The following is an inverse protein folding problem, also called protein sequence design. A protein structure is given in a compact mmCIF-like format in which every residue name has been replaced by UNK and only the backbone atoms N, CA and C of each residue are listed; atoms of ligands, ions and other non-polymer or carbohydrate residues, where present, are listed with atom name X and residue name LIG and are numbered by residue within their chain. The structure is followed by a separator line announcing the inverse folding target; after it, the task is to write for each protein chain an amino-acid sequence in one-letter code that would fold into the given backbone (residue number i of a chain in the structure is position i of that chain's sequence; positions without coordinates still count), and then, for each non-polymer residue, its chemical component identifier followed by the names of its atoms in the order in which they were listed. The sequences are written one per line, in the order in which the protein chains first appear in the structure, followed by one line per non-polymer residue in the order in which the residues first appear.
data_IF_189621441213
#
_entry.id   IF_189621441213
#
_cell.length_a   1.000
_cell.length_b   1.000
_cell.length_c   1.000
_cell.angle_alpha   90.00
_cell.angle_beta   90.00
_cell.angle_gamma   90.00
#
_symmetry.space_group_name_H-M   'P 1'
#
loop_
_entity.id
_entity.type
_entity.pdbx_description
1 polymer ?
#
# COMPACT_ATOMS: atom_id res chain seq x y z
N UNK A 1 -27.58 28.75 -5.23
CA UNK A 1 -27.42 27.19 -4.97
C UNK A 1 -25.88 27.44 -5.04
N UNK A 2 -25.09 27.30 -3.97
CA UNK A 2 -23.64 27.73 -4.07
C UNK A 2 -23.28 25.79 -3.84
N UNK A 3 -22.32 25.55 -4.64
CA UNK A 3 -21.68 24.23 -4.80
C UNK A 3 -20.89 24.05 -3.68
N UNK A 4 -20.57 23.74 -2.86
CA UNK A 4 -19.66 23.11 -1.80
C UNK A 4 -19.02 22.79 -2.43
N UNK A 5 -17.15 23.41 -2.53
CA UNK A 5 -16.22 22.69 -2.40
C UNK A 5 -15.99 21.12 -1.75
N UNK A 6 -15.51 20.58 -2.22
CA UNK A 6 -15.06 19.42 -1.91
C UNK A 6 -13.91 18.91 -1.45
N UNK A 7 -13.98 19.27 0.30
CA UNK A 7 -12.77 19.67 0.65
C UNK A 7 -11.56 18.72 0.30
N UNK A 8 -10.77 18.87 -0.14
CA UNK A 8 -9.55 18.09 -0.67
C UNK A 8 -8.67 18.47 0.58
N UNK A 9 -9.02 18.72 1.39
CA UNK A 9 -7.88 19.10 2.86
C UNK A 9 -7.15 17.15 3.74
N UNK A 10 -6.25 17.21 3.69
CA UNK A 10 -5.44 15.91 3.95
C UNK A 10 -5.47 14.82 2.72
N UNK A 11 -3.94 14.72 1.78
CA UNK A 11 -3.33 13.17 1.55
C UNK A 11 -1.89 13.88 0.73
N UNK A 12 -1.71 14.96 1.03
CA UNK A 12 -0.02 15.28 0.41
C UNK A 12 0.74 14.95 1.31
N UNK A 13 0.59 13.68 2.06
CA UNK A 13 1.68 12.52 2.26
C UNK A 13 1.57 11.90 0.95
N UNK A 14 2.42 12.39 -0.56
CA UNK A 14 2.55 11.03 -1.38
C UNK A 14 3.52 10.18 -1.03
N UNK A 15 3.27 8.91 -1.74
CA UNK A 15 4.21 7.96 -1.49
C UNK A 15 5.48 7.78 -2.05
N UNK A 16 6.21 7.37 -1.37
CA UNK A 16 7.58 7.48 -2.15
C UNK A 16 8.58 6.36 -2.38
N UNK A 17 7.44 4.96 -2.26
CA UNK A 17 7.49 3.62 -2.97
C UNK A 17 6.42 2.52 -3.72
N UNK A 18 6.78 1.79 -4.43
CA UNK A 18 5.60 0.97 -4.90
C UNK A 18 6.31 -0.25 -4.97
N UNK A 19 4.96 -1.18 -4.51
CA UNK A 19 5.40 -2.75 -4.84
C UNK A 19 4.29 -3.33 -5.40
N UNK A 20 4.69 -3.72 -6.19
CA UNK A 20 3.80 -4.96 -7.24
C UNK A 20 3.38 -6.26 -7.35
N UNK A 21 2.66 -6.96 -6.88
CA UNK A 21 2.85 -8.56 -6.70
C UNK A 21 1.46 -8.62 -7.93
N UNK A 22 1.99 -9.75 -8.75
CA UNK A 22 1.14 -10.26 -10.00
C UNK A 22 1.45 -11.52 -10.28
N UNK A 23 0.07 -11.58 -10.74
CA UNK A 23 -0.06 -13.54 -11.01
C UNK A 23 -0.70 -13.62 -12.49
N UNK A 24 -0.49 -14.49 -13.04
CA UNK A 24 -1.30 -14.28 -14.67
C UNK A 24 -2.05 -16.10 -14.23
N UNK A 25 -1.09 -17.00 -13.33
CA UNK A 25 -1.85 -18.37 -13.07
C UNK A 25 -2.57 -18.61 -11.74
N UNK A 26 -3.82 -19.43 -11.99
CA UNK A 26 -4.65 -19.59 -11.29
C UNK A 26 -3.62 -19.79 -9.72
N UNK A 27 -3.35 -20.47 -9.55
CA UNK A 27 -2.68 -21.27 -8.26
C UNK A 27 -1.31 -20.41 -7.39
N UNK A 28 -0.72 -19.48 -8.43
CA UNK A 28 0.25 -18.52 -8.05
C UNK A 28 -0.64 -17.14 -7.82
N UNK A 29 -2.25 -17.26 -7.88
CA UNK A 29 -3.20 -16.06 -7.15
C UNK A 29 -3.28 -16.19 -5.51
N UNK A 30 -3.56 -17.63 -5.26
CA UNK A 30 -3.56 -17.97 -3.81
C UNK A 30 -2.29 -17.15 -3.10
N UNK A 31 -0.97 -17.09 -3.93
CA UNK A 31 -0.42 -17.26 -3.19
C UNK A 31 0.52 -15.81 -3.42
N UNK A 32 -0.47 -14.85 -3.88
CA UNK A 32 -0.26 -13.06 -3.87
C UNK A 32 -0.61 -12.85 -2.58
N UNK A 33 -1.45 -12.98 -2.06
CA UNK A 33 -2.23 -12.36 -0.92
C UNK A 33 -1.33 -12.60 0.14
N UNK A 34 -0.56 -14.20 0.47
CA UNK A 34 0.29 -14.40 1.45
C UNK A 34 1.62 -13.48 0.95
N UNK A 35 2.14 -13.44 -0.26
CA UNK A 35 3.50 -12.79 -0.48
C UNK A 35 3.17 -11.39 -0.03
N UNK A 36 2.09 -10.66 -0.07
CA UNK A 36 1.76 -9.32 0.13
C UNK A 36 1.92 -9.17 1.23
N UNK A 37 1.33 -10.03 2.45
CA UNK A 37 1.60 -9.57 3.88
C UNK A 37 2.45 -10.30 4.48
N UNK A 38 3.26 -11.09 4.14
CA UNK A 38 5.17 -11.30 4.48
C UNK A 38 5.49 -10.21 4.01
N UNK A 39 5.53 -9.89 3.14
CA UNK A 39 6.22 -8.70 2.74
C UNK A 39 6.17 -7.04 3.49
N UNK A 40 4.58 -7.12 3.97
CA UNK A 40 4.56 -5.58 4.76
C UNK A 40 5.01 -6.14 6.17
N UNK A 41 4.21 -7.42 6.54
CA UNK A 41 4.58 -7.92 7.76
C UNK A 41 6.55 -7.92 8.13
N UNK A 42 7.36 -7.81 7.53
CA UNK A 42 8.23 -7.98 7.63
C UNK A 42 9.24 -6.28 7.31
N UNK A 43 7.84 -5.67 7.25
CA UNK A 43 8.59 -3.95 7.18
C UNK A 43 7.49 -3.23 7.91
N UNK A 44 7.36 -3.34 9.24
CA UNK A 44 6.47 -2.66 9.90
C UNK A 44 6.75 -1.07 10.08
N UNK A 45 8.02 -0.39 9.36
CA UNK A 45 8.61 1.02 9.48
C UNK A 45 7.61 1.21 8.31
N UNK A 46 7.13 0.72 7.42
CA UNK A 46 6.05 1.46 6.29
C UNK A 46 5.42 1.69 6.25
N UNK A 47 4.37 3.24 5.82
CA UNK A 47 3.38 3.68 6.11
C UNK A 47 2.77 3.17 4.78
N UNK A 48 2.05 2.20 4.83
CA UNK A 48 0.92 1.95 3.86
C UNK A 48 -0.13 3.31 3.27
N UNK A 49 0.45 3.94 2.05
CA UNK A 49 -0.80 4.99 1.56
C UNK A 49 -2.22 4.10 1.12
N UNK A 50 -1.96 3.35 0.15
CA UNK A 50 -3.24 2.74 -0.66
C UNK A 50 -2.30 1.47 -0.88
N UNK A 51 -3.88 0.53 -1.05
CA UNK A 51 -3.40 -0.89 -1.78
C UNK A 51 -4.90 -0.90 -3.20
N UNK A 52 -3.81 -1.06 -4.27
CA UNK A 52 -5.27 -1.19 -5.94
C UNK A 52 -5.04 -2.91 -6.18
N UNK A 53 -6.02 -2.93 -6.00
CA UNK A 53 -5.93 -4.58 -6.42
C UNK A 53 -6.72 -4.57 -8.12
N UNK A 54 -5.77 -4.86 -8.85
CA UNK A 54 -6.66 -5.32 -10.10
C UNK A 54 -6.59 -6.58 -10.45
N UNK A 55 -8.23 -6.66 -11.21
CA UNK A 55 -8.71 -8.19 -11.98
C UNK A 55 -8.58 -7.73 -12.98
N UNK A 56 -7.60 -8.71 -14.47
CA UNK A 56 -8.41 -8.76 -15.62
C UNK A 56 -8.59 -10.22 -15.82
N UNK A 57 -9.76 -10.37 -16.13
CA UNK A 57 -10.52 -11.50 -16.54
C UNK A 57 -11.44 -11.83 -17.82
N UNK A 58 -10.08 -12.37 -18.76
CA UNK A 58 -10.44 -12.61 -19.78
C UNK A 58 -10.22 -14.05 -20.17
N UNK A 59 -11.27 -14.67 -20.89
CA UNK A 59 -11.93 -16.29 -21.07
C UNK A 59 -10.75 -16.97 -21.03
N UNK A 60 -9.85 -16.89 -21.25
CA UNK A 60 -8.44 -17.41 -21.25
C UNK A 60 -7.31 -17.04 -20.49
N UNK A 61 -7.21 -16.09 -19.59
CA UNK A 61 -6.14 -15.64 -18.93
C UNK A 61 -6.88 -14.37 -17.68
N UNK A 62 -6.97 -14.83 -16.48
CA UNK A 62 -7.31 -14.24 -15.46
C UNK A 62 -6.03 -13.79 -14.64
N UNK A 63 -5.68 -12.54 -14.50
CA UNK A 63 -4.39 -11.42 -14.24
C UNK A 63 -5.33 -10.92 -12.87
N UNK A 64 -4.12 -11.01 -11.90
CA UNK A 64 -4.32 -10.55 -10.85
C UNK A 64 -3.01 -9.71 -10.05
N UNK A 65 -3.08 -8.12 -9.70
CA UNK A 65 -2.50 -8.04 -9.66
C UNK A 65 -2.52 -6.68 -8.33
N UNK A 66 -1.80 -7.26 -7.51
CA UNK A 66 -2.18 -6.31 -5.71
C UNK A 66 -1.19 -5.39 -6.27
N UNK A 67 -1.30 -3.86 -5.86
CA UNK A 67 -0.35 -2.47 -6.13
C UNK A 67 -0.31 -1.81 -4.79
N UNK A 68 0.91 -1.59 -4.14
CA UNK A 68 0.83 -1.28 -2.67
C UNK A 68 1.54 -0.19 -2.44
N UNK A 69 1.40 0.92 -2.63
CA UNK A 69 2.34 2.41 -2.32
C UNK A 69 2.51 2.73 -0.76
N UNK A 70 3.21 2.87 -0.46
CA UNK A 70 3.88 2.92 0.70
C UNK A 70 4.89 4.25 0.85
N UNK A 71 5.06 4.47 1.76
CA UNK A 71 6.38 5.15 2.61
C UNK A 71 7.04 4.98 3.37
N UNK A 72 8.50 4.98 2.75
CA UNK A 72 9.74 4.61 3.73
C UNK A 72 9.86 5.18 5.03
N UNK A 73 9.96 4.99 6.19
CA UNK A 73 10.60 5.55 6.66
C UNK A 73 12.02 6.40 6.61
N UNK A 74 11.43 7.75 6.50
CA UNK A 74 12.84 8.36 6.73
C UNK A 74 12.93 8.76 8.13
N UNK A 75 14.37 9.01 8.40
CA UNK A 75 15.12 9.23 9.25
C UNK A 75 14.35 10.06 10.47
N UNK A 76 14.17 11.37 9.81
CA UNK A 76 13.15 12.20 10.56
C UNK A 76 12.18 11.58 11.45
N UNK A 77 10.97 10.71 10.24
CA UNK A 77 10.06 10.00 11.09
C UNK A 77 10.01 8.82 11.51
N UNK A 78 11.39 8.54 11.22
CA UNK A 78 11.41 7.17 12.49
C UNK A 78 11.57 7.59 14.18
N UNK A 79 12.56 9.17 14.05
CA UNK A 79 12.54 10.12 15.22
C UNK A 79 11.99 10.18 15.73
N UNK A 80 10.70 10.62 14.93
CA UNK A 80 9.20 11.38 15.86
C UNK A 80 8.38 10.37 15.91
N UNK A 81 8.70 9.05 15.94
CA UNK A 81 7.86 8.04 16.15
C UNK A 81 8.83 7.37 17.27
N UNK A 82 9.60 7.34 17.31
CA UNK A 82 10.56 7.02 18.84
C UNK A 82 10.26 7.72 19.93
N UNK A 83 10.21 9.00 19.57
CA UNK A 83 9.83 10.25 20.82
C UNK A 83 8.05 9.91 21.01
N UNK A 84 6.96 9.64 20.36
CA UNK A 84 5.74 9.75 20.82
C UNK A 84 5.84 7.94 21.79
N UNK A 85 6.35 7.23 21.05
CA UNK A 85 6.43 6.00 22.29
C UNK A 85 7.43 6.45 23.16
N UNK A 86 8.19 7.63 23.83
CA UNK A 86 8.90 7.49 25.14
C UNK A 86 8.44 8.16 26.43
N UNK A 87 7.17 8.87 25.66
CA UNK A 87 5.88 9.37 26.91
C UNK A 87 5.88 9.12 27.60
N UNK A 88 6.63 7.86 28.48
CA UNK A 88 5.52 7.27 29.59
C UNK A 88 6.62 7.61 31.04
#
# INVERSE_FOLDING_TARGET
MTSTPANSQSRARGFNGVKVFSATLFLQRQQLSDAATTWLAERPAFEVEDIVVTQSSDISHHCLAITIFYREPTQANALARKELRGVH
#
